data_IF_431369520310
#
_entry.id   IF_431369520310
#
_cell.length_a   1.000
_cell.length_b   1.000
_cell.length_c   1.000
_cell.angle_alpha   90.00
_cell.angle_beta   90.00
_cell.angle_gamma   90.00
#
_symmetry.space_group_name_H-M   'P 1'
#
loop_
_entity.id
_entity.type
_entity.pdbx_description
1 polymer ?
#
# COMPACT_ATOMS: atom_id res chain seq x y z
N UNK A 1 -37.08 21.17 1.03
CA UNK A 1 -35.88 21.04 0.02
C UNK A 1 -35.02 20.25 0.74
N UNK A 2 -34.86 18.60 0.51
CA UNK A 2 -34.12 17.76 1.12
C UNK A 2 -32.71 18.17 0.37
N UNK A 3 -31.48 18.56 0.60
CA UNK A 3 -30.48 18.15 -0.23
C UNK A 3 -29.88 17.63 -0.24
N UNK A 4 -29.87 16.72 -1.23
CA UNK A 4 -29.48 15.60 -2.39
C UNK A 4 -28.32 15.94 -1.76
N UNK A 5 -27.27 15.03 -0.64
CA UNK A 5 -26.32 14.72 -0.99
C UNK A 5 -26.04 13.80 -1.64
N UNK A 6 -24.99 14.45 -2.77
CA UNK A 6 -23.70 14.94 -4.17
C UNK A 6 -23.27 13.61 -3.52
N UNK A 7 -24.07 12.22 -3.88
CA UNK A 7 -23.25 11.08 -3.62
C UNK A 7 -21.81 10.83 -4.18
N UNK A 8 -20.90 10.66 -3.80
CA UNK A 8 -19.47 10.46 -4.82
C UNK A 8 -19.45 9.45 -5.70
N UNK A 9 -18.85 9.72 -6.94
CA UNK A 9 -19.01 8.60 -7.83
C UNK A 9 -18.66 7.70 -8.02
N UNK A 10 -19.14 6.20 -7.94
CA UNK A 10 -18.87 5.03 -7.73
C UNK A 10 -17.13 4.65 -8.11
N UNK A 11 -17.06 5.37 -9.37
CA UNK A 11 -15.37 5.22 -9.89
C UNK A 11 -14.63 6.32 -8.86
N UNK A 12 -14.42 6.93 -8.39
CA UNK A 12 -13.88 7.66 -7.27
C UNK A 12 -14.26 6.56 -5.48
N UNK A 13 -14.65 6.50 -5.39
CA UNK A 13 -14.72 5.54 -4.22
C UNK A 13 -14.06 3.84 -4.84
N UNK A 14 -13.78 3.61 -5.72
CA UNK A 14 -12.91 2.65 -6.36
C UNK A 14 -11.72 3.08 -6.71
N UNK A 15 -11.19 4.45 -6.52
CA UNK A 15 -10.10 4.72 -6.82
C UNK A 15 -9.18 5.06 -5.38
N UNK A 16 -10.37 5.55 -4.31
CA UNK A 16 -10.17 5.85 -3.38
C UNK A 16 -9.51 3.99 -2.72
N UNK A 17 -10.25 3.32 -2.88
CA UNK A 17 -9.45 1.83 -2.35
C UNK A 17 -8.18 1.53 -2.88
N UNK A 18 -7.81 1.87 -3.98
CA UNK A 18 -6.74 1.91 -4.42
C UNK A 18 -5.61 2.61 -3.69
N UNK A 19 -5.91 3.54 -3.64
CA UNK A 19 -5.08 5.39 -2.82
C UNK A 19 -4.76 4.42 -1.83
N UNK A 20 -5.90 4.16 -1.00
CA UNK A 20 -5.94 4.12 0.61
C UNK A 20 -5.01 2.65 0.55
N UNK A 21 -4.85 2.05 0.12
CA UNK A 21 -4.34 0.39 -0.16
C UNK A 21 -3.03 0.99 -0.58
N UNK A 22 -2.72 1.74 -1.38
CA UNK A 22 -1.12 1.94 -2.17
C UNK A 22 -0.56 2.47 -0.78
N UNK A 23 -1.15 3.95 -0.56
CA UNK A 23 -0.13 4.54 0.61
C UNK A 23 -0.41 4.07 1.73
N UNK A 24 -0.10 3.01 2.53
CA UNK A 24 -0.12 2.02 3.68
C UNK A 24 1.36 2.53 4.22
N UNK A 25 1.55 2.31 5.87
CA UNK A 25 2.75 3.31 6.52
C UNK A 25 4.09 3.07 5.91
N UNK A 26 4.80 1.65 4.96
CA UNK A 26 6.19 1.59 4.41
C UNK A 26 5.90 3.15 3.61
N UNK A 27 5.04 3.53 2.60
CA UNK A 27 5.02 4.88 1.64
C UNK A 27 4.97 6.06 2.80
N UNK A 28 4.24 6.02 3.72
CA UNK A 28 3.84 7.20 4.25
C UNK A 28 4.92 7.51 5.52
N UNK A 29 5.52 6.78 5.09
CA UNK A 29 7.29 6.38 6.50
C UNK A 29 8.00 7.52 5.36
N UNK A 30 7.98 7.89 4.29
CA UNK A 30 9.10 7.80 3.08
C UNK A 30 9.93 6.48 2.73
N UNK A 31 10.14 5.37 3.25
CA UNK A 31 10.63 4.05 3.51
C UNK A 31 10.78 3.86 1.74
N UNK A 32 10.01 3.50 1.59
CA UNK A 32 9.47 2.84 0.07
C UNK A 32 10.22 3.98 -0.99
N UNK A 33 9.53 4.98 -1.03
CA UNK A 33 10.36 6.49 -1.56
C UNK A 33 11.99 6.44 -1.72
N UNK A 34 12.82 6.25 -0.51
CA UNK A 34 13.66 6.11 -0.65
C UNK A 34 14.50 5.10 -1.06
N UNK A 35 13.87 3.62 -1.00
CA UNK A 35 14.59 2.62 -1.49
C UNK A 35 14.07 2.40 -2.97
N UNK A 36 13.16 2.59 -3.53
CA UNK A 36 12.69 2.34 -4.66
C UNK A 36 13.44 3.69 -6.09
N UNK A 37 13.19 5.03 -5.40
CA UNK A 37 13.26 5.98 -6.35
C UNK A 37 14.47 6.90 -6.09
N UNK A 38 14.19 7.67 -4.64
CA UNK A 38 15.32 9.07 -4.28
C UNK A 38 16.87 8.05 -4.64
N UNK A 39 17.29 7.10 -3.66
CA UNK A 39 18.58 6.61 -4.21
C UNK A 39 19.11 6.12 -5.85
N UNK A 40 18.19 6.33 -6.91
CA UNK A 40 18.28 7.00 -7.95
C UNK A 40 18.71 8.32 -8.58
N UNK A 41 18.32 9.07 -7.11
CA UNK A 41 18.75 10.49 -7.88
C UNK A 41 17.56 10.90 -8.84
N UNK A 42 17.71 11.85 -9.49
CA UNK A 42 16.90 12.58 -10.27
C UNK A 42 15.92 11.23 -11.19
N UNK A 43 16.55 10.23 -11.51
CA UNK A 43 15.49 9.20 -12.21
C UNK A 43 14.66 8.87 -11.35
N UNK A 44 14.77 8.71 -10.06
CA UNK A 44 13.84 7.87 -9.69
C UNK A 44 12.64 8.94 -9.33
N UNK A 45 12.18 10.68 -9.77
CA UNK A 45 11.04 10.89 -9.96
C UNK A 45 10.71 10.91 -10.79
N UNK A 46 11.04 10.21 -12.34
CA UNK A 46 10.01 9.63 -13.53
C UNK A 46 9.91 8.21 -13.52
N UNK A 47 10.74 7.33 -12.73
CA UNK A 47 10.59 5.81 -12.65
C UNK A 47 9.04 5.86 -12.17
N UNK A 48 8.18 6.48 -10.62
CA UNK A 48 6.76 6.27 -10.69
C UNK A 48 6.05 6.00 -11.65
N UNK A 49 6.26 6.69 -13.14
CA UNK A 49 5.24 6.34 -13.97
C UNK A 49 5.35 5.17 -14.58
N UNK A 50 6.61 4.40 -14.24
CA UNK A 50 6.34 2.93 -15.23
C UNK A 50 6.22 1.97 -13.36
N UNK A 51 6.24 2.24 -12.53
CA UNK A 51 5.69 1.70 -11.42
C UNK A 51 4.31 1.67 -11.26
N UNK A 52 3.66 2.93 -11.63
CA UNK A 52 2.18 2.87 -11.40
C UNK A 52 1.57 2.21 -12.83
N UNK A 53 2.01 2.30 -13.89
CA UNK A 53 1.98 1.68 -15.27
C UNK A 53 1.84 0.58 -15.49
N UNK A 54 2.68 -0.52 -14.69
CA UNK A 54 2.03 -1.60 -14.03
C UNK A 54 1.40 -2.04 -13.10
N UNK A 55 1.31 -1.91 -12.01
CA UNK A 55 0.09 -1.65 -11.14
C UNK A 55 -1.30 -1.46 -11.73
N UNK A 56 -1.13 -0.38 -11.97
CA UNK A 56 -2.69 0.33 -13.17
C UNK A 56 -2.92 -0.80 -14.22
N UNK A 57 -2.11 -1.71 -14.86
CA UNK A 57 -2.50 -2.49 -16.06
C UNK A 57 -3.11 -3.70 -15.31
N UNK A 58 -2.60 -3.80 -13.91
CA UNK A 58 -2.53 -5.14 -13.05
C UNK A 58 -4.27 -4.84 -12.97
N UNK A 59 -4.44 -3.96 -12.38
CA UNK A 59 -5.68 -3.27 -11.39
C UNK A 59 -6.97 -2.86 -12.77
N UNK A 60 -6.31 -2.72 -13.52
CA UNK A 60 -7.53 -2.55 -14.56
C UNK A 60 -8.35 -4.18 -15.26
N UNK A 61 -7.17 -4.72 -15.79
CA UNK A 61 -7.63 -5.83 -16.33
C UNK A 61 -8.44 -6.95 -15.35
N UNK A 62 -8.16 -7.14 -14.12
CA UNK A 62 -8.54 -7.63 -12.75
C UNK A 62 -10.04 -7.19 -12.55
N UNK A 63 -9.44 -6.25 -12.49
CA UNK A 63 -10.93 -5.03 -11.85
C UNK A 63 -11.93 -5.37 -13.13
N UNK A 64 -12.04 -5.12 -14.04
CA UNK A 64 -13.03 -5.10 -15.41
C UNK A 64 -12.95 -6.92 -15.38
N UNK A 65 -12.27 -7.40 -15.22
CA UNK A 65 -12.75 -8.80 -15.56
C UNK A 65 -14.09 -9.16 -14.35
N UNK A 66 -13.21 -8.82 -13.20
CA UNK A 66 -14.35 -9.32 -12.42
C UNK A 66 -15.77 -8.93 -11.66
N UNK A 67 -15.58 -7.31 -12.45
CA UNK A 67 -16.96 -6.25 -12.80
C UNK A 67 -17.74 -7.03 -14.11
N UNK A 68 -17.48 -7.65 -15.23
CA UNK A 68 -17.85 -8.13 -16.09
C UNK A 68 -18.74 -10.03 -15.66
N UNK A 69 -17.76 -10.30 -15.18
CA UNK A 69 -18.29 -11.76 -14.53
C UNK A 69 -19.32 -12.16 -13.22
N UNK A 70 -19.11 -10.87 -12.49
CA UNK A 70 -19.82 -10.94 -11.12
C UNK A 70 -18.76 -11.78 -10.11
N UNK A 71 -17.17 -11.59 -10.36
CA UNK A 71 -16.54 -12.48 -9.59
C UNK A 71 -15.95 -11.22 -8.34
N UNK A 72 -16.19 -10.68 -7.81
CA UNK A 72 -15.35 -10.01 -6.62
C UNK A 72 -14.70 -10.40 -5.69
N UNK A 73 -14.36 -11.42 -5.82
CA UNK A 73 -13.84 -12.37 -4.87
C UNK A 73 -13.06 -13.33 -5.93
N UNK A 74 -11.40 -13.13 -5.15
CA UNK A 74 -10.52 -13.90 -5.87
C UNK A 74 -11.14 -15.40 -5.89
N UNK A 75 -11.40 -16.09 -5.25
CA UNK A 75 -11.48 -17.65 -5.60
C UNK A 75 -12.58 -17.97 -6.64
N UNK A 76 -13.79 -17.22 -6.47
CA UNK A 76 -14.63 -17.21 -7.72
C UNK A 76 -14.20 -16.95 -9.03
N UNK A 77 -13.23 -15.26 -8.62
CA UNK A 77 -12.70 -15.11 -10.41
C UNK A 77 -11.91 -15.85 -10.31
N UNK A 78 -10.89 -16.51 -9.67
CA UNK A 78 -9.88 -17.52 -10.31
C UNK A 78 -10.13 -18.91 -10.64
N UNK A 79 -11.66 -19.08 -10.56
CA UNK A 79 -12.76 -20.42 -10.91
C UNK A 79 -13.00 -20.10 -12.33
N UNK A 80 -13.74 -18.60 -12.56
CA UNK A 80 -14.10 -18.45 -13.49
C UNK A 80 -12.84 -17.92 -14.68
N UNK A 81 -11.72 -17.09 -14.28
CA UNK A 81 -11.03 -17.03 -15.03
C UNK A 81 -10.23 -17.71 -15.50
N UNK A 82 -9.78 -19.33 -14.95
CA UNK A 82 -8.95 -20.61 -14.98
C UNK A 82 -9.54 -21.47 -15.29
N UNK A 83 -11.09 -21.74 -15.23
CA UNK A 83 -11.84 -22.94 -14.90
C UNK A 83 -11.76 -23.44 -13.66
N UNK A 84 -12.66 -24.57 -13.18
CA UNK A 84 -12.60 -25.28 -11.86
C UNK A 84 -11.15 -26.04 -11.57
N UNK A 85 -10.39 -26.38 -11.98
CA UNK A 85 -9.00 -27.13 -11.55
C UNK A 85 -8.04 -26.06 -11.44
N UNK A 86 -7.54 -25.65 -12.56
CA UNK A 86 -6.48 -24.48 -12.66
C UNK A 86 -6.95 -23.14 -11.55
N UNK A 87 -8.23 -23.02 -11.60
CA UNK A 87 -8.47 -21.80 -10.75
C UNK A 87 -8.53 -22.52 -9.31
N UNK A 88 -8.82 -23.17 -8.65
CA UNK A 88 -8.20 -23.95 -7.94
C UNK A 88 -6.99 -23.74 -6.94
N UNK A 89 -6.17 -23.97 -7.77
CA UNK A 89 -4.39 -24.29 -7.78
C UNK A 89 -4.22 -22.38 -7.65
N UNK A 90 -4.80 -22.04 -8.95
CA UNK A 90 -4.87 -20.13 -9.00
C UNK A 90 -4.99 -19.02 -7.59
N UNK A 91 -5.63 -20.25 -6.76
CA UNK A 91 -6.37 -19.47 -6.00
C UNK A 91 -5.98 -19.65 -4.63
N UNK A 92 -5.03 -20.79 -4.43
CA UNK A 92 -4.24 -21.01 -3.64
C UNK A 92 -2.74 -20.10 -3.90
N UNK A 93 -2.52 -20.07 -4.81
CA UNK A 93 -1.25 -19.31 -4.85
C UNK A 93 -1.84 -17.70 -4.77
N UNK A 94 -2.79 -17.27 -5.20
CA UNK A 94 -3.03 -16.06 -4.58
C UNK A 94 -3.41 -16.06 -3.20
N UNK A 95 -3.53 -17.12 -1.82
CA UNK A 95 -3.30 -17.48 -0.47
C UNK A 95 -2.27 -16.96 -0.06
N UNK A 96 -1.48 -17.66 -0.55
CA UNK A 96 0.38 -17.52 -0.30
C UNK A 96 0.75 -16.27 -0.82
N UNK A 97 0.56 -15.44 -2.30
CA UNK A 97 0.75 -14.37 -2.26
C UNK A 97 0.10 -13.12 -0.85
N UNK A 98 -1.42 -13.08 -0.71
CA UNK A 98 -2.30 -12.79 0.43
C UNK A 98 -1.17 -13.05 1.70
N UNK A 99 -0.60 -13.92 2.48
CA UNK A 99 -0.01 -14.24 3.45
C UNK A 99 1.52 -13.76 3.59
N UNK A 100 1.91 -13.77 2.77
CA UNK A 100 3.19 -13.00 2.37
C UNK A 100 3.17 -11.81 2.63
N UNK A 101 2.28 -10.76 1.82
CA UNK A 101 1.64 -10.01 1.81
C UNK A 101 1.84 -9.13 3.36
N UNK A 102 1.09 -10.22 4.10
CA UNK A 102 0.52 -9.81 5.52
C UNK A 102 1.66 -9.75 6.07
N UNK A 103 2.68 -10.72 5.82
CA UNK A 103 3.46 -11.04 7.00
C UNK A 103 4.91 -9.83 6.25
N UNK A 104 4.46 -9.47 5.01
CA UNK A 104 5.73 -8.31 4.65
C UNK A 104 4.98 -6.49 5.33
N UNK A 105 3.54 -6.50 4.52
CA UNK A 105 3.09 -5.19 5.01
C UNK A 105 2.28 -4.85 6.30
N UNK A 106 2.03 -5.31 7.46
CA UNK A 106 1.66 -5.79 8.36
C UNK A 106 3.07 -5.64 9.11
N UNK A 107 4.24 -6.38 9.11
CA UNK A 107 5.61 -6.47 9.26
C UNK A 107 6.00 -4.97 9.81
N UNK A 108 6.11 -4.72 8.48
CA UNK A 108 6.16 -2.95 8.29
C UNK A 108 5.54 -1.95 9.03
N UNK A 109 4.22 -2.41 9.05
CA UNK A 109 3.34 -1.68 9.83
C UNK A 109 3.45 -1.21 11.08
N UNK A 110 4.11 -2.68 12.05
CA UNK A 110 3.99 -2.86 13.19
C UNK A 110 5.69 -2.17 14.07
N UNK A 111 6.57 -2.63 12.97
CA UNK A 111 7.75 -2.26 13.28
C UNK A 111 8.07 -0.86 13.04
N UNK A 112 7.61 -0.16 11.83
CA UNK A 112 7.45 1.27 11.66
C UNK A 112 6.78 2.05 12.76
N UNK A 113 5.93 1.45 13.12
CA UNK A 113 5.00 2.40 14.09
C UNK A 113 6.16 2.17 15.57
N UNK A 114 6.30 1.08 15.91
CA UNK A 114 7.37 0.86 16.78
C UNK A 114 8.66 1.55 16.72
N UNK A 115 9.35 1.91 15.78
CA UNK A 115 10.39 2.77 15.36
C UNK A 115 9.48 4.34 15.97
N UNK A 116 8.64 4.60 14.78
CA UNK A 116 7.94 6.23 14.78
C UNK A 116 8.15 6.79 16.19
N UNK A 117 7.61 5.79 17.28
CA UNK A 117 7.16 6.17 18.63
C UNK A 117 7.91 6.19 19.55
N UNK A 118 8.69 5.02 19.28
CA UNK A 118 10.29 5.14 20.06
C UNK A 118 10.78 6.18 19.62
N UNK A 119 11.07 6.66 18.59
CA UNK A 119 12.07 7.89 18.40
C UNK A 119 11.39 9.21 18.84
N UNK A 120 9.91 9.43 18.74
CA UNK A 120 9.09 10.48 18.93
C UNK A 120 8.67 11.13 20.41
N UNK A 121 8.11 9.84 21.21
CA UNK A 121 7.72 9.62 22.40
C UNK A 121 8.67 9.17 22.99
N UNK A 122 9.93 8.64 23.14
CA UNK A 122 10.99 7.59 24.02
C UNK A 122 10.21 6.12 24.16
N UNK A 123 8.86 5.76 24.14
CA UNK A 123 8.36 4.57 24.29
C UNK A 123 8.90 3.25 24.00
N UNK A 124 9.17 2.62 24.43
CA UNK A 124 9.67 1.13 24.12
C UNK A 124 9.01 0.63 22.71
N UNK A 125 10.14 0.11 21.95
CA UNK A 125 9.83 -0.45 20.38
C UNK A 125 8.39 -1.38 20.82
N UNK A 126 9.28 -2.90 21.71
CA UNK A 126 7.97 -3.99 21.63
C UNK A 126 6.69 -3.53 22.10
N UNK A 127 7.00 -2.44 23.04
CA UNK A 127 5.55 -1.82 24.18
C UNK A 127 4.79 -1.66 23.10
N UNK A 128 5.27 -0.61 22.03
CA UNK A 128 4.31 0.03 20.94
C UNK A 128 3.91 -1.03 19.95
N UNK A 129 4.50 -1.76 19.49
CA UNK A 129 4.03 -3.14 18.85
C UNK A 129 3.20 -4.00 18.93
N UNK A 130 3.60 -4.88 20.52
CA UNK A 130 2.68 -5.27 20.94
C UNK A 130 1.14 -4.63 21.17
N UNK A 131 1.20 -3.09 21.65
CA UNK A 131 -0.11 -2.79 21.83
C UNK A 131 -1.08 -2.32 20.24
N UNK A 132 -0.55 -1.79 19.36
CA UNK A 132 -0.85 -1.50 18.54
C UNK A 132 -1.54 -3.09 18.01
N UNK A 133 -0.57 -3.97 17.87
CA UNK A 133 -1.09 -4.98 17.56
C UNK A 133 -2.94 -5.57 18.33
N UNK A 134 -2.41 -5.44 19.32
CA UNK A 134 -3.84 -5.49 20.46
C UNK A 134 -4.80 -4.67 19.72
N UNK A 135 -4.63 -3.65 19.60
CA UNK A 135 -5.62 -2.39 19.43
C UNK A 135 -6.12 -3.06 17.66
N UNK A 136 -5.44 -3.19 16.67
CA UNK A 136 -5.75 -3.53 15.63
C UNK A 136 -6.78 -4.99 15.62
N UNK A 137 -6.15 -6.01 16.34
CA UNK A 137 -6.86 -6.75 16.95
C UNK A 137 -8.24 -6.81 17.07
N UNK A 138 -8.71 -6.01 18.20
CA UNK A 138 -10.11 -5.68 18.44
C UNK A 138 -10.35 -4.73 17.30
N UNK A 139 -9.86 -3.67 16.60
CA UNK A 139 -10.79 -2.94 15.55
C UNK A 139 -10.96 -4.29 15.00
N UNK A 140 -10.32 -5.03 13.94
CA UNK A 140 -10.56 -5.90 12.87
C UNK A 140 -11.93 -7.20 13.59
N UNK A 141 -12.12 -7.51 14.96
CA UNK A 141 -13.08 -8.10 15.46
C UNK A 141 -14.34 -6.91 16.08
N UNK A 142 -14.10 -6.05 16.16
CA UNK A 142 -15.36 -5.40 17.00
C UNK A 142 -15.76 -4.34 15.91
N UNK A 143 -14.82 -3.74 15.78
CA UNK A 143 -14.93 -2.57 14.27
C UNK A 143 -15.08 -2.19 13.21
N UNK A 144 -15.47 -3.28 12.63
CA UNK A 144 -15.48 -3.53 11.12
C UNK A 144 -16.67 -2.63 10.38
N UNK A 145 -17.62 -1.74 11.17
CA UNK A 145 -18.00 -0.62 10.97
C UNK A 145 -17.67 0.39 10.64
N UNK A 146 -16.95 0.60 11.64
CA UNK A 146 -16.02 2.23 11.86
C UNK A 146 -14.50 1.86 10.97
N UNK A 147 -13.87 1.00 10.71
CA UNK A 147 -12.70 0.62 9.79
C UNK A 147 -13.28 0.98 8.23
N UNK A 148 -14.76 0.37 8.23
CA UNK A 148 -15.33 0.99 6.41
C UNK A 148 -15.39 2.58 6.71
N UNK A 149 -15.89 2.81 7.29
CA UNK A 149 -16.29 4.50 6.92
C UNK A 149 -14.85 5.47 7.30
N UNK A 150 -13.82 4.66 8.25
CA UNK A 150 -12.50 5.33 8.79
C UNK A 150 -11.62 5.23 7.33
N UNK A 151 -11.69 4.14 6.62
CA UNK A 151 -10.51 3.88 5.54
C UNK A 151 -10.71 5.20 4.70
N UNK A 152 -12.07 5.24 4.02
CA UNK A 152 -12.47 6.79 3.34
C UNK A 152 -11.40 8.32 3.64
N UNK A 153 -12.19 8.35 5.21
CA UNK A 153 -11.45 9.62 5.35
C UNK A 153 -9.80 9.46 5.90
N UNK A 154 -9.25 8.79 6.32
CA UNK A 154 -7.95 8.59 6.29
C UNK A 154 -7.26 8.62 5.20
N UNK A 155 -7.60 8.16 3.82
CA UNK A 155 -7.65 8.52 2.30
C UNK A 155 -7.23 9.87 2.25
N UNK A 156 -8.01 10.40 2.36
CA UNK A 156 -8.26 12.34 2.29
C UNK A 156 -7.09 13.02 3.39
N UNK A 157 -6.74 12.32 4.45
CA UNK A 157 -6.13 13.06 5.16
C UNK A 157 -4.59 12.65 4.66
N UNK A 158 -4.47 11.09 4.66
CA UNK A 158 -3.43 11.34 4.08
C UNK A 158 -3.04 11.80 3.25
N UNK A 159 -3.57 12.24 1.90
CA UNK A 159 -3.37 13.22 1.14
C UNK A 159 -3.30 15.03 1.41
N UNK A 160 -4.08 15.31 2.34
CA UNK A 160 -4.07 16.41 2.77
C UNK A 160 -2.73 16.71 3.31
N UNK A 161 -2.60 15.87 4.15
CA UNK A 161 -1.14 15.92 4.87
C UNK A 161 0.37 15.73 3.98
N UNK A 162 0.28 14.77 3.34
CA UNK A 162 1.31 14.60 2.52
C UNK A 162 1.55 16.09 1.08
N UNK A 163 0.11 16.02 0.96
CA UNK A 163 0.15 17.87 0.18
C UNK A 163 1.44 18.98 1.48
N UNK A 164 0.47 19.06 2.39
CA UNK A 164 1.11 20.04 3.27
C UNK A 164 2.75 19.96 3.67
N UNK A 165 3.27 19.07 4.09
CA UNK A 165 4.34 18.23 4.42
C UNK A 165 5.57 18.72 3.14
N UNK A 166 5.28 18.44 1.84
CA UNK A 166 5.52 19.06 0.73
C UNK A 166 5.45 20.34 0.61
N UNK A 167 4.56 21.09 0.41
CA UNK A 167 4.48 22.63 0.43
C UNK A 167 5.68 23.01 1.58
N UNK A 168 5.46 22.87 3.03
CA UNK A 168 6.17 23.54 4.11
C UNK A 168 7.33 22.54 3.99
N UNK A 169 7.95 21.59 3.27
CA UNK A 169 9.22 20.98 3.56
C UNK A 169 9.77 21.96 2.14
N UNK A 170 9.46 22.27 1.02
CA UNK A 170 9.83 23.30 -0.08
C UNK A 170 9.95 24.82 0.41
N UNK A 171 8.45 25.04 0.74
CA UNK A 171 8.71 26.35 1.26
C UNK A 171 9.23 27.36 2.54
N UNK A 172 9.67 26.34 3.47
CA UNK A 172 9.72 26.52 4.92
C UNK A 172 10.95 26.11 5.34
N UNK A 173 11.26 24.97 4.67
CA UNK A 173 12.65 23.82 5.01
C UNK A 173 14.02 24.78 4.85
N UNK A 174 14.82 23.92 4.84
CA UNK A 174 16.15 24.11 4.25
C UNK A 174 16.78 23.52 3.33
N UNK A 175 15.66 23.05 2.38
CA UNK A 175 15.83 22.14 1.04
C UNK A 175 16.82 22.86 -0.08
N UNK A 176 17.64 22.17 -0.15
CA UNK A 176 18.23 22.25 -1.77
C UNK A 176 18.04 21.82 -2.93
N UNK A 177 17.02 22.57 -3.57
CA UNK A 177 16.43 21.69 -4.97
C UNK A 177 17.84 21.65 -5.87
N UNK A 178 18.10 22.99 -6.42
CA UNK A 178 19.41 23.09 -7.10
C UNK A 178 20.12 22.16 -6.88
N UNK A 179 21.21 21.99 -5.83
CA UNK A 179 21.88 21.25 -5.72
C UNK A 179 21.73 19.65 -5.21
N UNK A 180 20.49 19.20 -5.16
CA UNK A 180 20.23 18.13 -5.38
C UNK A 180 20.18 17.36 -6.81
N UNK A 181 19.83 18.61 -7.91
CA UNK A 181 19.25 18.25 -8.94
C UNK A 181 21.42 18.26 -9.65
N UNK A 182 21.87 19.36 -9.17
CA UNK A 182 23.26 19.66 -9.75
C UNK A 182 24.34 18.22 -9.00
N UNK A 183 24.09 17.70 -8.12
CA UNK A 183 24.65 16.72 -7.38
C UNK A 183 24.01 15.31 -7.61
N UNK A 184 23.28 15.21 -8.07
CA UNK A 184 22.25 14.23 -8.27
C UNK A 184 22.82 12.51 -8.34
N UNK A 185 23.91 12.74 -9.45
CA UNK A 185 24.76 11.57 -9.70
C UNK A 185 25.79 11.67 -8.27
N UNK A 186 26.41 12.25 -7.58
CA UNK A 186 26.98 12.25 -6.80
C UNK A 186 26.40 11.86 -5.30
N UNK A 187 25.04 12.46 -5.19
CA UNK A 187 24.11 12.03 -4.01
C UNK A 187 23.12 10.41 -4.17
N UNK A 188 23.48 9.87 -5.59
CA UNK A 188 22.65 9.09 -5.71
C UNK A 188 23.11 7.58 -4.85
N UNK A 189 23.10 6.43 -4.33
CA UNK A 189 23.62 5.79 -3.72
C UNK A 189 23.76 4.63 -4.71
N UNK A 190 22.69 4.72 -5.54
CA UNK A 190 23.03 4.06 -6.99
C UNK A 190 22.51 4.71 -8.46
N UNK A 191 23.56 4.71 -9.68
CA UNK A 191 23.62 6.17 -10.62
C UNK A 191 23.22 4.86 -11.86
N UNK A 192 22.86 3.52 -11.74
CA UNK A 192 22.37 2.78 -12.41
C UNK A 192 21.29 3.39 -12.78
N UNK A 193 20.66 3.61 -14.29
CA UNK A 193 19.55 3.84 -15.40
C UNK A 193 18.88 2.17 -15.20
N UNK A 194 19.54 1.65 -15.48
CA UNK A 194 18.91 0.14 -15.47
C UNK A 194 18.39 -0.51 -13.88
N UNK A 195 19.01 -0.11 -13.30
CA UNK A 195 18.58 -0.82 -11.92
C UNK A 195 17.29 -0.01 -11.48
N UNK A 196 17.21 1.59 -11.91
CA UNK A 196 16.31 2.33 -11.92
C UNK A 196 15.20 2.01 -12.16
N UNK A 197 15.13 1.69 -13.52
CA UNK A 197 13.76 0.72 -14.36
C UNK A 197 13.65 -0.48 -13.52
N UNK A 198 14.49 -1.30 -13.13
CA UNK A 198 14.51 -2.79 -12.97
C UNK A 198 13.70 -2.49 -11.30
N UNK A 199 14.26 -1.85 -10.73
CA UNK A 199 13.34 -1.70 -9.30
C UNK A 199 11.69 -0.93 -9.20
N UNK A 200 11.56 0.06 -9.95
CA UNK A 200 10.68 0.49 -10.27
C UNK A 200 9.60 -0.52 -10.78
N UNK A 201 10.16 -1.36 -12.22
CA UNK A 201 9.06 -2.75 -12.19
C UNK A 201 9.17 -3.32 -11.34
N UNK A 202 9.93 -3.94 -10.05
CA UNK A 202 9.80 -4.40 -9.15
C UNK A 202 8.81 -3.74 -8.12
N UNK A 203 8.92 -2.91 -8.00
CA UNK A 203 7.78 -1.81 -7.15
C UNK A 203 6.14 -2.14 -7.35
N UNK A 204 6.30 -2.09 -8.66
CA UNK A 204 4.91 -1.95 -9.39
C UNK A 204 4.36 -3.59 -9.02
N UNK A 205 5.25 -4.44 -9.57
CA UNK A 205 4.95 -5.94 -9.05
C UNK A 205 3.92 -5.86 -7.80
N UNK A 206 5.53 -5.19 -6.58
CA UNK A 206 4.86 -5.91 -5.05
C UNK A 206 3.79 -5.22 -5.01
N UNK A 207 3.30 -4.05 -5.47
CA UNK A 207 2.35 -2.88 -5.42
C UNK A 207 1.04 -3.95 -6.44
N UNK A 208 1.74 -4.41 -6.88
CA UNK A 208 0.29 -5.16 -8.06
C UNK A 208 -0.76 -6.38 -6.67
N UNK A 209 -0.16 -6.69 -5.76
CA UNK A 209 -0.59 -7.19 -4.65
C UNK A 209 -2.01 -7.07 -3.84
N UNK A 210 -2.19 -5.70 -4.02
CA UNK A 210 -3.05 -4.89 -3.41
C UNK A 210 -4.42 -4.83 -4.36
N UNK A 211 -4.67 -5.45 -5.67
CA UNK A 211 -5.42 -5.96 -6.68
C UNK A 211 -6.64 -6.40 -6.14
N UNK A 212 -6.46 -7.28 -5.02
CA UNK A 212 -8.02 -7.97 -4.24
C UNK A 212 -8.63 -7.23 -3.43
N UNK A 213 -7.93 -6.07 -3.18
CA UNK A 213 -8.58 -4.77 -2.43
C UNK A 213 -9.71 -4.07 -3.35
N UNK A 214 -8.74 -4.21 -4.37
CA UNK A 214 -9.59 -3.42 -5.52
C UNK A 214 -10.89 -3.84 -6.29
N UNK A 215 -10.38 -5.18 -6.43
CA UNK A 215 -11.60 -6.41 -6.90
C UNK A 215 -12.35 -6.26 -6.03
N UNK A 216 -12.37 -6.16 -5.13
CA UNK A 216 -13.80 -6.63 -4.16
C UNK A 216 -14.46 -5.55 -3.96
N UNK A 217 -14.58 -4.40 -4.80
CA UNK A 217 -15.57 -3.47 -5.06
C UNK A 217 -16.23 -3.39 -6.40
N UNK A 218 -15.80 -4.64 -7.11
CA UNK A 218 -15.93 -4.13 -8.48
C UNK A 218 -17.08 -3.96 -8.75
N UNK A 219 -17.91 -4.65 -8.11
CA UNK A 219 -19.87 -5.01 -8.09
C UNK A 219 -20.06 -3.39 -7.96
N UNK A 220 -20.10 -2.36 -7.50
CA UNK A 220 -20.16 -1.18 -7.59
C UNK A 220 -19.82 -0.16 -8.91
N UNK A 221 -19.47 -0.76 -9.99
CA UNK A 221 -19.28 -0.59 -11.36
C UNK A 221 -20.51 -0.79 -12.29
N UNK A 222 -20.82 0.12 -12.95
CA UNK A 222 -21.74 -0.15 -13.84
C UNK A 222 -21.30 -0.67 -15.02
N UNK A 223 -20.30 -0.14 -15.53
CA UNK A 223 -19.67 -0.41 -17.16
C UNK A 223 -18.22 -0.61 -17.61
N UNK A 224 -17.71 -0.84 -18.37
CA UNK A 224 -16.36 -0.55 -18.22
C UNK A 224 -15.59 0.46 -18.21
N UNK A 225 -16.52 2.05 -19.06
CA UNK A 225 -16.11 3.47 -18.44
C UNK A 225 -15.60 3.89 -17.57
N UNK A 226 -16.55 3.57 -16.31
CA UNK A 226 -16.63 3.63 -15.06
C UNK A 226 -15.34 2.86 -14.47
N UNK A 227 -14.96 1.78 -15.02
CA UNK A 227 -13.88 1.10 -14.54
C UNK A 227 -12.64 1.58 -15.00
N UNK A 228 -12.52 2.28 -15.56
CA UNK A 228 -11.48 3.20 -16.81
C UNK A 228 -11.53 4.02 -15.97
N UNK A 229 -12.67 4.89 -15.50
CA UNK A 229 -12.47 6.16 -14.83
C UNK A 229 -11.96 5.76 -13.81
N UNK A 230 -11.92 4.88 -12.87
CA UNK A 230 -11.56 4.49 -11.42
C UNK A 230 -10.21 4.15 -11.30
N UNK A 231 -9.92 3.56 -12.39
CA UNK A 231 -8.52 3.15 -12.77
C UNK A 231 -7.25 4.12 -13.02
N UNK A 232 -7.57 4.69 -14.21
CA UNK A 232 -7.18 5.81 -14.29
C UNK A 232 -7.21 7.18 -13.45
N UNK A 233 -8.03 7.88 -12.38
CA UNK A 233 -8.32 8.63 -11.27
C UNK A 233 -6.81 7.76 -10.38
N UNK A 234 -7.59 6.62 -10.06
CA UNK A 234 -6.40 5.95 -9.19
C UNK A 234 -4.92 6.37 -9.31
N UNK A 235 -4.67 5.61 -10.81
CA UNK A 235 -3.12 6.03 -11.48
C UNK A 235 -2.76 7.45 -11.29
N UNK A 236 -3.36 8.76 -11.51
CA UNK A 236 -3.20 9.69 -11.71
C UNK A 236 -2.82 10.30 -9.98
N UNK A 237 -3.73 10.28 -9.34
CA UNK A 237 -3.80 10.43 -7.66
C UNK A 237 -2.54 9.79 -7.39
N UNK A 238 -2.19 8.78 -7.61
CA UNK A 238 -1.20 8.01 -6.60
C UNK A 238 0.32 8.49 -7.19
N UNK A 239 0.83 8.68 -8.80
CA UNK A 239 1.44 9.23 -9.44
C UNK A 239 1.58 10.29 -8.57
N UNK A 240 0.93 11.79 -8.71
CA UNK A 240 1.10 13.04 -8.00
C UNK A 240 1.81 12.58 -6.60
N UNK A 241 0.85 12.27 -5.61
CA UNK A 241 1.63 12.08 -4.26
C UNK A 241 3.01 11.33 -4.03
N UNK A 242 3.23 10.14 -4.65
CA UNK A 242 4.49 9.66 -4.82
C UNK A 242 5.30 10.85 -5.19
N UNK A 243 5.30 11.15 -6.45
CA UNK A 243 6.33 12.32 -6.78
C UNK A 243 6.50 13.47 -5.81
N UNK A 244 5.19 13.96 -5.63
CA UNK A 244 5.28 15.32 -4.17
C UNK A 244 6.17 14.53 -3.35
N UNK A 245 6.14 13.32 -2.54
CA UNK A 245 6.38 12.94 -1.67
C UNK A 245 8.18 12.37 -2.30
N UNK A 246 8.61 12.11 -3.19
CA UNK A 246 9.58 11.63 -3.82
C UNK A 246 10.40 12.72 -3.94
N UNK A 247 9.59 13.91 -4.57
CA UNK A 247 10.60 15.15 -4.81
C UNK A 247 11.00 16.04 -3.66
N UNK A 248 9.86 15.86 -2.38
CA UNK A 248 10.65 16.48 -1.25
C UNK A 248 11.46 15.66 -0.63
N UNK A 249 11.58 14.45 -0.58
CA UNK A 249 12.97 13.62 0.25
C UNK A 249 14.11 13.52 -0.75
N UNK A 250 13.93 13.64 -2.28
CA UNK A 250 14.81 14.07 -3.61
C UNK A 250 15.76 15.59 -3.27
N UNK A 251 14.92 16.63 -2.63
CA UNK A 251 15.36 17.60 -2.90
C UNK A 251 16.15 17.94 -1.19
N UNK A 252 15.64 17.28 -0.49
CA UNK A 252 17.54 17.16 1.01
C UNK A 252 18.01 16.26 0.25
N UNK A 253 18.63 15.51 -0.61
CA UNK A 253 19.70 14.89 -0.71
C UNK A 253 21.00 15.60 -0.66
N UNK A 254 21.01 16.71 -0.77
CA UNK A 254 22.11 17.37 -0.80
C UNK A 254 22.31 18.29 0.72
N UNK A 255 21.54 18.38 1.49
CA UNK A 255 21.20 18.65 2.74
C UNK A 255 21.91 17.21 3.40
N UNK A 256 21.05 16.57 3.30
CA UNK A 256 21.30 15.18 4.94
C UNK A 256 22.04 14.28 4.16
N UNK A 257 22.13 12.76 4.21
CA UNK A 257 21.75 11.71 3.66
C UNK A 257 20.49 10.95 4.31
N UNK A 258 19.44 11.27 3.02
CA UNK A 258 17.80 11.13 3.81
C UNK A 258 18.23 9.49 3.16
N UNK A 259 18.82 8.87 2.73
CA UNK A 259 18.85 6.99 2.22
C UNK A 259 19.45 6.52 3.55
N UNK A 260 19.95 6.68 4.40
CA UNK A 260 20.26 6.49 5.91
C UNK A 260 19.15 6.31 6.74
N UNK A 261 18.34 7.09 6.46
CA UNK A 261 17.26 7.78 7.33
C UNK A 261 15.94 6.01 7.58
N UNK A 262 15.97 5.42 8.68
CA UNK A 262 14.97 4.56 9.23
C UNK A 262 13.52 5.37 8.47
N UNK A 263 13.26 6.90 8.89
CA UNK A 263 12.03 7.33 8.69
C UNK A 263 12.03 8.80 7.92
N UNK A 264 12.56 8.21 6.84
CA UNK A 264 12.93 9.66 6.08
C UNK A 264 12.10 11.21 6.32
N UNK A 265 10.71 11.12 6.04
CA UNK A 265 9.67 11.90 6.26
C UNK A 265 9.76 12.06 7.44
N UNK A 266 9.46 11.49 8.51
CA UNK A 266 10.13 11.94 9.97
C UNK A 266 11.43 12.77 10.36
N UNK A 267 12.28 12.56 9.66
CA UNK A 267 14.01 13.26 9.14
C UNK A 267 13.68 15.01 8.54
N UNK A 268 12.48 14.82 7.64
CA UNK A 268 12.89 16.21 7.24
C UNK A 268 11.80 16.73 8.20
N UNK A 269 10.88 16.64 8.93
CA UNK A 269 10.07 16.78 10.17
C UNK A 269 10.54 17.31 10.91
N UNK A 270 11.76 16.69 11.13
CA UNK A 270 12.39 17.09 12.45
C UNK A 270 13.18 18.24 12.24
N UNK A 271 13.85 18.68 10.59
CA UNK A 271 14.44 20.03 10.31
C UNK A 271 13.78 20.90 10.34
N UNK A 272 12.59 20.85 9.35
CA UNK A 272 11.45 21.82 9.46
C UNK A 272 11.21 22.09 11.12
N UNK A 273 11.34 21.77 12.54
CA UNK A 273 11.14 21.89 13.54
C UNK A 273 10.02 22.17 14.08
N UNK A 274 9.16 22.12 13.32
CA UNK A 274 7.44 22.39 13.51
C UNK A 274 6.97 21.40 14.32
N UNK A 275 6.67 21.47 15.22
CA UNK A 275 6.20 20.44 16.40
C UNK A 275 4.79 19.99 16.19
N UNK A 276 4.40 21.17 15.96
CA UNK A 276 2.71 20.70 15.81
C UNK A 276 2.66 19.73 14.06
N UNK A 277 3.29 19.69 13.42
CA UNK A 277 3.47 19.10 12.10
C UNK A 277 3.81 17.55 12.78
N UNK A 278 4.92 17.65 13.68
CA UNK A 278 5.28 16.54 13.57
C UNK A 278 4.11 15.57 14.62
N UNK A 279 3.32 15.99 15.02
CA UNK A 279 2.42 15.86 16.11
C UNK A 279 1.55 15.33 15.27
N UNK A 280 0.58 16.05 13.93
CA UNK A 280 -0.14 15.57 13.23
C UNK A 280 0.33 14.93 12.34
N UNK A 281 1.53 14.49 11.89
CA UNK A 281 1.81 13.15 11.75
C UNK A 281 1.94 11.88 12.01
N UNK A 282 2.44 11.80 13.30
CA UNK A 282 2.59 10.89 14.03
C UNK A 282 0.97 10.12 14.15
N UNK A 283 -0.01 11.80 14.86
CA UNK A 283 -1.34 10.86 15.14
C UNK A 283 -1.99 9.68 13.34
N UNK A 284 -1.64 10.63 12.80
CA UNK A 284 -2.10 10.47 10.89
C UNK A 284 -1.16 8.89 10.79
N UNK A 285 -0.11 8.87 11.15
CA UNK A 285 0.62 7.27 10.62
C UNK A 285 -0.13 6.36 11.86
N UNK A 286 0.16 6.45 13.17
CA UNK A 286 -0.77 5.54 14.37
C UNK A 286 -2.08 5.00 13.41
N UNK A 287 -2.52 6.33 13.07
CA UNK A 287 -4.06 5.70 12.64
C UNK A 287 -4.03 4.76 11.10
N UNK A 288 -3.41 5.43 10.50
CA UNK A 288 -2.71 4.34 8.97
C UNK A 288 -2.55 2.87 9.88
N UNK A 289 -1.55 2.74 10.10
CA UNK A 289 -1.43 1.58 10.87
C UNK A 289 -2.44 1.01 11.34
N UNK A 290 -3.15 1.03 12.19
CA UNK A 290 -4.15 0.57 13.00
C UNK A 290 -5.23 0.16 11.61
N UNK A 291 -5.51 1.29 11.30
CA UNK A 291 -6.53 0.95 9.98
C UNK A 291 -6.13 0.09 8.54
N UNK A 292 -4.84 0.07 8.63
CA UNK A 292 -4.38 -0.54 7.45
C UNK A 292 -3.86 -2.57 7.89
N UNK A 293 -3.66 -2.55 9.16
CA UNK A 293 -3.46 -3.44 9.95
C UNK A 293 -5.33 -4.36 10.10
N UNK A 294 -5.64 -3.76 10.78
CA UNK A 294 -7.14 -4.23 10.75
C UNK A 294 -8.06 -4.58 9.36
N UNK A 295 -7.49 -4.02 8.62
CA UNK A 295 -8.13 -4.09 7.49
C UNK A 295 -7.47 -5.35 6.43
N UNK A 296 -6.31 -5.41 6.74
CA UNK A 296 -5.84 -6.61 6.16
C UNK A 296 -6.06 -8.23 6.73
N UNK A 297 -6.23 -7.82 8.15
CA UNK A 297 -6.78 -8.89 8.85
C UNK A 297 -8.60 -9.25 8.43
N UNK A 298 -8.85 -8.15 8.44
CA UNK A 298 -10.09 -8.35 7.98
C UNK A 298 -10.53 -8.73 6.97
N UNK A 299 -9.74 -8.28 5.95
CA UNK A 299 -9.55 -8.89 4.48
C UNK A 299 -9.50 -10.78 4.46
N UNK A 300 -8.38 -11.17 5.36
CA UNK A 300 -8.03 -12.54 5.68
C UNK A 300 -8.91 -12.92 6.21
N UNK A 301 -9.70 -12.63 7.29
CA UNK A 301 -10.96 -13.07 8.05
C UNK A 301 -12.05 -14.00 6.95
N UNK A 302 -12.55 -12.75 5.99
CA UNK A 302 -13.59 -12.86 4.78
C UNK A 302 -12.63 -13.91 3.85
N UNK A 303 -11.72 -14.27 3.67
CA UNK A 303 -10.72 -14.84 3.06
C UNK A 303 -10.90 -16.38 3.15
N UNK A 304 -10.51 -16.55 4.50
CA UNK A 304 -9.75 -17.99 5.29
C UNK A 304 -11.02 -18.57 5.79
N UNK A 305 -12.18 -17.96 6.13
CA UNK A 305 -13.28 -18.07 6.87
C UNK A 305 -14.02 -19.86 6.09
N UNK A 306 -13.51 -19.79 5.20
CA UNK A 306 -14.25 -21.18 4.38
C UNK A 306 -13.28 -22.45 5.05
N UNK A 307 -12.04 -21.88 4.85
CA UNK A 307 -10.85 -23.25 6.09
C UNK A 307 -11.13 -23.45 6.98
N UNK A 308 -11.73 -22.67 7.78
CA UNK A 308 -11.66 -22.55 9.39
C UNK A 308 -13.43 -23.27 9.85
N UNK A 309 -14.13 -23.92 8.90
CA UNK A 309 -15.63 -24.31 9.32
C UNK A 309 -15.40 -25.12 10.50
N UNK A 310 -14.70 -26.02 10.37
CA UNK A 310 -14.57 -27.01 11.52
C UNK A 310 -14.44 -26.50 12.97
N UNK A 311 -14.33 -24.72 13.23
CA UNK A 311 -14.70 -24.29 14.25
C UNK A 311 -15.98 -23.70 14.06
N UNK A 312 -17.28 -24.39 14.70
CA UNK A 312 -18.89 -24.25 14.58
C UNK A 312 -18.81 -22.28 15.11
N UNK A 313 -17.85 -22.32 16.38
CA UNK A 313 -18.68 -20.60 16.87
C UNK A 313 -18.12 -19.99 15.77
N UNK A 314 -18.90 -18.99 15.21
CA UNK A 314 -18.25 -17.81 14.35
C UNK A 314 -17.36 -16.47 15.01
N UNK A 315 -17.51 -16.23 16.17
CA UNK A 315 -16.93 -15.18 16.71
C UNK A 315 -15.13 -16.05 17.28
N UNK A 316 -15.58 -17.09 17.45
CA UNK A 316 -14.22 -17.63 18.25
C UNK A 316 -13.43 -18.24 16.84
N UNK A 317 -14.04 -18.62 15.78
CA UNK A 317 -13.27 -18.62 14.46
C UNK A 317 -12.56 -17.23 13.83
N UNK A 318 -13.47 -16.58 13.64
CA UNK A 318 -13.10 -15.23 13.11
C UNK A 318 -11.66 -14.71 14.46
N UNK A 319 -11.51 -15.20 15.81
CA UNK A 319 -10.57 -14.90 16.66
C UNK A 319 -9.11 -15.41 16.41
N UNK A 320 -9.33 -16.58 15.67
CA UNK A 320 -8.33 -17.67 15.49
C UNK A 320 -7.67 -16.98 14.42
N UNK A 321 -8.41 -16.82 13.36
CA UNK A 321 -8.33 -16.67 12.03
C UNK A 321 -7.36 -14.82 12.34
N UNK A 322 -7.99 -14.27 12.60
CA UNK A 322 -7.33 -13.20 13.52
C UNK A 322 -6.00 -12.92 13.67
N UNK A 323 -5.82 -13.49 14.58
CA UNK A 323 -5.00 -13.94 16.03
C UNK A 323 -3.37 -14.77 15.14
N UNK A 324 -3.60 -15.49 14.02
CA UNK A 324 -3.10 -16.36 13.25
C UNK A 324 -2.39 -15.37 12.08
N UNK A 325 -3.38 -14.43 11.58
CA UNK A 325 -3.07 -12.87 10.32
C UNK A 325 -2.36 -12.61 11.22
N UNK A 326 -2.29 -11.80 12.25
CA UNK A 326 -2.10 -10.65 13.20
C UNK A 326 -0.23 -11.27 13.57
N UNK A 327 -0.06 -12.81 14.00
CA UNK A 327 0.80 -13.28 14.39
C UNK A 327 2.08 -13.04 13.12
N UNK A 328 1.56 -13.74 12.23
CA UNK A 328 2.32 -13.86 10.74
C UNK A 328 2.64 -12.01 10.83
N UNK A 329 1.95 -11.49 10.94
CA UNK A 329 2.47 -9.89 10.14
C UNK A 329 3.12 -8.95 12.02
N UNK A 330 3.59 -9.99 13.01
CA UNK A 330 4.33 -9.77 13.95
C UNK A 330 5.30 -10.35 13.56
N UNK A 331 5.11 -11.63 13.12
CA UNK A 331 7.03 -12.43 13.13
C UNK A 331 7.03 -11.38 12.00
N UNK A 332 7.02 -10.70 11.25
CA UNK A 332 7.18 -9.96 10.03
C UNK A 332 8.18 -8.73 11.15
N UNK A 333 7.41 -8.37 11.72
CA UNK A 333 7.81 -6.71 12.64
C UNK A 333 8.74 -7.06 13.22
N UNK A 334 9.12 -8.99 13.63
CA UNK A 334 10.12 -9.29 14.57
C UNK A 334 11.36 -9.35 13.81
N UNK A 335 11.07 -9.70 12.28
CA UNK A 335 12.47 -9.85 11.90
C UNK A 335 12.89 -8.36 11.71
N UNK A 336 12.34 -7.64 11.74
CA UNK A 336 13.08 -5.54 11.68
C UNK A 336 12.16 -5.24 10.30
N UNK A 337 12.18 -3.79 10.36
CA UNK A 337 11.70 -2.96 9.70
C UNK A 337 12.26 -2.90 8.35
N UNK A 338 13.98 -2.87 8.57
CA UNK A 338 14.93 -2.88 7.38
C UNK A 338 14.73 -4.31 6.56
N UNK A 339 14.73 -5.11 7.27
CA UNK A 339 14.46 -6.55 6.86
C UNK A 339 13.36 -6.56 5.88
N UNK A 340 12.46 -6.72 6.14
CA UNK A 340 11.05 -6.10 5.69
C UNK A 340 10.96 -5.44 4.12
N UNK A 341 11.84 -4.15 4.60
CA UNK A 341 11.84 -2.94 3.46
C UNK A 341 12.48 -3.78 2.59
N UNK A 342 13.59 -4.24 2.97
CA UNK A 342 14.61 -4.51 1.85
C UNK A 342 14.43 -5.87 0.87
N UNK A 343 14.13 -6.98 2.08
CA UNK A 343 13.60 -8.55 1.59
C UNK A 343 12.26 -8.61 1.14
N UNK A 344 11.75 -8.51 2.34
CA UNK A 344 10.02 -9.08 2.62
C UNK A 344 9.60 -8.28 0.99
N UNK A 345 9.42 -6.72 1.01
CA UNK A 345 8.79 -6.41 -0.39
C UNK A 345 9.74 -6.77 -1.85
N UNK A 346 10.78 -7.40 -2.00
CA UNK A 346 11.34 -7.50 -2.83
C UNK A 346 10.87 -9.38 -3.11
N UNK A 347 10.80 -10.18 -2.28
CA UNK A 347 10.11 -11.48 -2.53
C UNK A 347 8.93 -11.49 -2.86
N UNK A 348 8.10 -10.83 -2.27
CA UNK A 348 6.52 -10.52 -2.61
C UNK A 348 6.48 -10.04 -3.85
N UNK A 349 7.14 -8.75 -4.86
CA UNK A 349 7.36 -8.55 -5.87
C UNK A 349 7.74 -9.34 -6.75
N UNK A 350 8.21 -10.70 -6.65
CA UNK A 350 9.04 -11.38 -7.27
C UNK A 350 8.15 -12.41 -7.58
N UNK A 351 7.71 -12.98 -6.29
CA UNK A 351 6.22 -13.91 -6.27
C UNK A 351 5.04 -13.14 -7.39
N UNK A 352 4.89 -12.09 -7.20
CA UNK A 352 3.76 -11.53 -7.75
C UNK A 352 3.39 -11.40 -9.14
N UNK A 353 4.94 -11.67 -9.83
CA UNK A 353 5.67 -11.88 -11.10
C UNK A 353 4.46 -12.35 -11.97
N UNK A 354 5.06 -14.35 -11.39
CA UNK A 354 4.52 -15.18 -11.99
C UNK A 354 2.99 -15.19 -11.64
N UNK A 355 2.48 -14.79 -10.50
CA UNK A 355 1.38 -15.44 -9.90
C UNK A 355 0.44 -14.28 -10.53
N UNK A 356 0.42 -13.20 -10.95
CA UNK A 356 -0.37 -12.24 -10.59
C UNK A 356 0.09 -11.41 -12.22
N UNK A 357 1.01 -10.75 -12.08
CA UNK A 357 1.57 -9.56 -13.19
C UNK A 357 1.40 -10.53 -14.53
N UNK A 358 2.04 -11.17 -14.82
CA UNK A 358 2.36 -11.80 -15.78
C UNK A 358 0.36 -12.40 -16.36
N UNK A 359 -0.17 -13.69 -15.57
CA UNK A 359 -1.31 -13.31 -15.83
C UNK A 359 -2.69 -12.15 -16.09
N UNK A 360 -2.34 -11.60 -15.67
CA UNK A 360 -3.12 -9.85 -15.58
C UNK A 360 -2.59 -9.41 -16.92
N UNK A 361 -1.60 -9.39 -17.20
CA UNK A 361 -1.54 -8.83 -18.83
C UNK A 361 -1.79 -9.99 -20.23
N UNK A 362 -1.18 -11.49 -19.47
CA UNK A 362 -1.88 -12.18 -20.72
C UNK A 362 -2.69 -12.59 -20.62
N UNK A 363 -3.73 -13.32 -19.60
CA UNK A 363 -4.48 -14.08 -20.05
C UNK A 363 -5.55 -13.85 -19.33
N UNK A 364 -5.78 -12.76 -18.47
CA UNK A 364 -6.97 -11.86 -17.88
C UNK A 364 -7.35 -10.82 -18.93
N UNK A 365 -6.19 -10.39 -19.73
CA UNK A 365 -6.27 -8.97 -20.89
C UNK A 365 -6.83 -9.80 -21.60
N UNK A 366 -6.44 -11.08 -22.72
CA UNK A 366 -6.96 -11.53 -23.85
C UNK A 366 -8.49 -11.95 -23.40
N UNK A 367 -8.78 -11.89 -22.25
CA UNK A 367 -10.42 -12.27 -21.68
C UNK A 367 -11.27 -11.09 -21.83
N UNK A 368 -10.51 -9.65 -21.42
CA UNK A 368 -11.08 -8.61 -21.24
C UNK A 368 -11.38 -7.84 -22.87
N UNK A 369 -10.02 -8.43 -23.65
CA UNK A 369 -10.09 -7.70 -24.88
C UNK A 369 -11.29 -8.60 -25.80
N UNK A 370 -11.20 -9.63 -25.69
CA UNK A 370 -12.39 -10.73 -26.68
C UNK A 370 -13.69 -10.55 -25.89
N UNK A 371 -14.26 -9.78 -25.03
CA UNK A 371 -15.65 -9.49 -24.25
C UNK A 371 -16.20 -10.76 -24.02
N UNK A 372 -14.94 -12.10 -23.80
CA UNK A 372 -15.24 -13.34 -23.36
C UNK A 372 -15.07 -13.68 -21.68
#
# INVERSE_FOLDING_TARGET
>A
MEKKKTAVPAFLGVAAVWIGSHFGPGFATGAFSVRWYVKYGWVGLVTPLLAMFVTGGVMYYMLEYAREHGTPGYRPFARSCYGEKLGGVVAVLYDVCFLMTMMCAGGLAFSGEGKLLQGFLGVNYWTTAIVTILVSAALCLYGSKLLAKSSGYMMYAIVGVVLLITVLALTRGDCDVTGAFANSAANAKDSSFLHAILGAMQYGCFQSTIVFNVMSVSDVLKDKREARKAILSGYVITIVLMVCLIFTLFSYTNVFDVCAETLPVMAVLNRLGMKWLQWLYVILMTLAVLTSAAGLAHAGNVRFDGLFQFIPNKQLRRFVITAILLGIAAFGAALGFQTMLQQGTSIVGWTAIPVIVIPAFTFVAAKVRRGA
#
